data_IF_762665786837
#
_entry.id   IF_762665786837
#
_cell.length_a   1.000
_cell.length_b   1.000
_cell.length_c   1.000
_cell.angle_alpha   90.00
_cell.angle_beta   90.00
_cell.angle_gamma   90.00
#
_symmetry.space_group_name_H-M   'P 1'
#
loop_
_entity.id
_entity.type
_entity.pdbx_description
1 polymer ?
#
# COMPACT_ATOMS: atom_id res chain seq x y z
N UNK A 1 -1.64 1.52 5.89
CA UNK A 1 -0.65 0.41 6.48
C UNK A 1 -0.81 1.16 8.30
N UNK A 2 0.26 2.31 8.25
CA UNK A 2 0.58 2.55 9.63
C UNK A 2 -0.61 2.41 10.51
N UNK A 3 -1.30 3.50 10.15
CA UNK A 3 -2.92 3.84 10.86
C UNK A 3 -3.54 2.68 11.98
N UNK A 4 -3.43 1.53 10.62
CA UNK A 4 -4.32 0.10 11.16
C UNK A 4 -3.15 -0.50 11.75
N UNK A 5 -1.98 -0.55 12.10
CA UNK A 5 -0.91 -1.40 12.56
C UNK A 5 -0.85 -0.32 14.34
N UNK A 6 -1.14 0.74 14.28
CA UNK A 6 -0.81 1.56 15.18
C UNK A 6 -2.51 1.09 16.16
N UNK A 7 -3.29 0.96 15.28
CA UNK A 7 -5.00 0.84 16.00
C UNK A 7 -5.03 -0.45 16.52
N UNK A 8 -4.36 -1.60 15.87
CA UNK A 8 -4.89 -2.83 16.40
C UNK A 8 -3.55 -2.49 17.79
N UNK A 9 -2.55 -2.15 17.83
CA UNK A 9 -1.91 -1.93 18.99
C UNK A 9 -2.58 -0.91 20.20
N UNK A 10 -2.85 -0.16 19.91
CA UNK A 10 -3.73 0.93 20.75
C UNK A 10 -4.72 0.62 21.59
N UNK A 11 -5.87 -0.80 20.12
CA UNK A 11 -6.93 -1.31 20.89
C UNK A 11 -6.59 -2.31 22.23
N UNK A 12 -5.29 -2.81 21.98
CA UNK A 12 -4.91 -3.77 22.46
C UNK A 12 -4.16 -3.66 24.32
N UNK A 13 -3.19 -2.30 23.91
CA UNK A 13 -3.37 -1.19 25.25
C UNK A 13 -4.36 -0.87 25.92
N UNK A 14 -4.84 0.01 25.53
CA UNK A 14 -6.23 0.86 25.95
C UNK A 14 -7.45 0.23 26.12
N UNK A 15 -7.45 -1.04 25.66
CA UNK A 15 -9.12 -1.65 26.25
C UNK A 15 -8.84 -2.31 27.16
N UNK A 16 -7.37 -2.39 28.04
CA UNK A 16 -7.36 -3.04 29.36
C UNK A 16 -8.48 -2.38 29.92
N UNK A 17 -9.29 -3.09 31.30
CA UNK A 17 -9.92 -2.44 32.14
C UNK A 17 -9.16 -1.97 33.12
N UNK A 18 -7.97 -2.72 33.46
CA UNK A 18 -7.27 -1.18 34.22
C UNK A 18 -6.86 0.05 33.67
N UNK A 19 -6.98 -0.08 32.58
CA UNK A 19 -6.48 1.90 31.83
C UNK A 19 -8.06 1.62 31.79
N UNK A 20 -8.93 1.85 31.72
CA UNK A 20 -10.76 2.61 32.20
C UNK A 20 -11.17 1.84 30.68
N UNK A 21 -10.58 0.31 30.11
CA UNK A 21 -10.97 0.43 29.03
C UNK A 21 -12.01 -0.66 29.03
N UNK A 22 -13.38 -1.00 28.30
CA UNK A 22 -14.11 -1.76 28.54
C UNK A 22 -13.92 -3.58 28.52
N UNK A 23 -12.65 -3.87 28.64
CA UNK A 23 -12.21 -5.23 28.41
C UNK A 23 -12.49 -5.98 27.01
N UNK A 24 -12.47 -7.55 27.44
CA UNK A 24 -12.70 -8.06 26.22
C UNK A 24 -11.52 -8.21 25.17
N UNK A 25 -10.57 -6.96 24.69
CA UNK A 25 -9.39 -7.49 24.20
C UNK A 25 -8.20 -7.64 25.27
N UNK A 26 -6.64 -7.57 24.88
CA UNK A 26 -5.94 -7.59 25.31
C UNK A 26 -4.65 -7.55 24.34
N UNK A 27 -3.64 -7.36 24.93
CA UNK A 27 -2.30 -6.80 23.98
C UNK A 27 -1.65 -8.14 23.55
N UNK A 28 -1.65 -8.76 23.50
CA UNK A 28 -0.89 -10.57 23.02
C UNK A 28 -1.43 -10.52 21.75
N UNK A 29 -2.86 -10.96 21.56
CA UNK A 29 -3.80 -10.93 20.73
C UNK A 29 -3.56 -10.23 19.31
N UNK A 30 -3.90 -9.13 20.07
CA UNK A 30 -3.98 -7.65 18.73
C UNK A 30 -2.77 -7.32 18.56
N UNK A 31 -1.37 -7.67 18.97
CA UNK A 31 0.16 -7.70 18.75
C UNK A 31 0.27 -8.85 17.49
N UNK A 32 -0.20 -9.95 18.22
CA UNK A 32 0.02 -11.31 16.89
C UNK A 32 -1.40 -10.81 15.91
N UNK A 33 -2.11 -10.39 15.50
CA UNK A 33 -3.24 -10.30 14.48
C UNK A 33 -2.85 -9.12 13.99
N UNK A 34 -1.90 -8.36 14.53
CA UNK A 34 -1.45 -7.33 13.58
C UNK A 34 -0.27 -7.81 12.72
N UNK A 35 0.44 -8.49 13.37
CA UNK A 35 1.82 -8.86 12.76
C UNK A 35 1.41 -10.00 11.65
N UNK A 36 0.42 -10.77 11.99
CA UNK A 36 -0.45 -11.52 10.75
C UNK A 36 -0.84 -11.38 10.15
N UNK A 37 -1.65 -9.63 10.11
CA UNK A 37 -2.53 -9.06 8.87
C UNK A 37 -1.33 -8.59 8.37
N UNK A 38 -0.53 -8.19 8.47
CA UNK A 38 1.28 -7.50 8.14
C UNK A 38 1.41 -8.63 7.01
N UNK A 39 1.60 -9.98 7.75
CA UNK A 39 2.64 -10.72 7.39
C UNK A 39 2.04 -11.22 5.99
N UNK A 40 0.37 -11.63 5.92
CA UNK A 40 -0.41 -11.99 5.03
C UNK A 40 0.01 -11.04 3.92
N UNK A 41 -0.25 -9.55 4.02
CA UNK A 41 -0.59 -8.47 3.29
C UNK A 41 0.83 -8.26 2.66
N UNK A 42 2.45 -8.50 3.08
CA UNK A 42 3.59 -8.71 2.35
C UNK A 42 3.64 -9.66 1.35
N UNK A 43 3.24 -11.17 1.98
CA UNK A 43 3.62 -12.34 0.96
C UNK A 43 2.49 -12.34 0.19
N UNK A 44 1.29 -11.65 0.64
CA UNK A 44 0.11 -11.68 -0.41
C UNK A 44 0.50 -10.86 -1.61
N UNK A 45 1.00 -9.80 -1.67
CA UNK A 45 1.51 -8.10 -2.10
C UNK A 45 2.47 -8.88 -3.05
N UNK A 46 3.66 -9.46 -1.89
CA UNK A 46 4.99 -10.17 -3.08
C UNK A 46 4.24 -11.08 -4.33
N UNK A 47 3.75 -11.94 -3.98
CA UNK A 47 3.42 -13.08 -4.92
C UNK A 47 2.46 -12.21 -6.21
N UNK A 48 1.44 -11.67 -5.88
CA UNK A 48 0.32 -11.04 -6.91
C UNK A 48 1.46 -10.00 -7.87
N UNK A 49 2.12 -9.06 -6.83
CA UNK A 49 2.56 -8.31 -7.87
C UNK A 49 4.46 -8.58 -9.03
N UNK A 50 4.79 -9.74 -7.66
CA UNK A 50 5.49 -10.73 -8.18
C UNK A 50 5.32 -11.78 -9.35
N UNK A 51 4.41 -11.77 -9.65
CA UNK A 51 3.72 -12.60 -10.72
C UNK A 51 3.34 -12.26 -12.10
N UNK A 52 2.60 -10.63 -11.63
CA UNK A 52 2.13 -9.49 -12.12
C UNK A 52 3.42 -9.40 -13.21
N UNK A 53 4.50 -8.41 -12.40
CA UNK A 53 5.84 -8.20 -12.73
C UNK A 53 6.70 -8.84 -14.23
N UNK A 54 6.51 -10.44 -13.64
CA UNK A 54 6.92 -11.56 -14.21
C UNK A 54 6.29 -11.45 -15.83
N UNK A 55 5.05 -12.04 -15.66
CA UNK A 55 3.84 -12.25 -17.12
C UNK A 55 4.28 -11.03 -17.62
N UNK A 56 3.98 -9.36 -17.43
CA UNK A 56 3.42 -8.13 -18.08
C UNK A 56 3.98 -7.45 -17.89
N UNK A 57 5.03 -6.96 -16.86
CA UNK A 57 5.58 -6.02 -16.63
C UNK A 57 4.60 -5.12 -15.85
N UNK A 58 5.18 -4.42 -15.16
CA UNK A 58 4.44 -3.32 -13.61
C UNK A 58 4.66 -2.09 -13.88
N UNK A 59 6.04 -1.82 -14.21
CA UNK A 59 6.94 -0.54 -14.57
C UNK A 59 7.36 -0.02 -15.84
N UNK A 60 7.26 1.05 -15.88
CA UNK A 60 7.98 2.00 -16.98
C UNK A 60 9.37 1.73 -17.23
N UNK A 61 10.03 1.68 -18.27
CA UNK A 61 11.52 1.38 -18.51
C UNK A 61 11.82 2.90 -17.93
N UNK A 62 13.20 3.03 -17.78
CA UNK A 62 14.12 4.41 -17.42
C UNK A 62 13.79 5.87 -18.22
N UNK A 63 13.65 5.68 -19.57
CA UNK A 63 13.51 5.92 -20.55
C UNK A 63 12.17 6.92 -21.17
N UNK A 64 11.34 5.96 -20.63
CA UNK A 64 9.39 5.95 -20.77
C UNK A 64 9.36 6.27 -19.48
N UNK A 65 10.04 6.22 -18.78
CA UNK A 65 9.50 6.80 -17.36
C UNK A 65 10.05 8.59 -16.94
N UNK A 66 10.67 8.94 -17.76
CA UNK A 66 11.92 10.10 -18.16
C UNK A 66 10.84 10.40 -19.08
N UNK A 67 10.30 9.97 -20.14
CA UNK A 67 9.56 10.78 -21.24
C UNK A 67 7.99 11.09 -20.73
N UNK A 68 7.65 10.16 -20.06
CA UNK A 68 6.47 10.86 -18.61
C UNK A 68 5.31 9.50 -19.77
N UNK A 69 4.58 9.26 -18.73
CA UNK A 69 3.46 8.37 -18.98
C UNK A 69 2.65 8.51 -20.33
N UNK A 70 2.25 9.83 -20.11
CA UNK A 70 1.44 10.72 -21.19
C UNK A 70 2.35 10.35 -22.48
N UNK A 71 3.16 10.65 -23.01
CA UNK A 71 3.49 10.34 -23.70
C UNK A 71 3.67 9.02 -24.23
N UNK A 72 4.77 8.14 -23.44
CA UNK A 72 4.81 6.68 -23.24
C UNK A 72 4.29 5.84 -23.58
N UNK A 73 2.85 5.95 -23.09
CA UNK A 73 1.69 5.25 -23.18
C UNK A 73 0.43 5.22 -23.96
N UNK A 74 0.19 6.41 -23.46
CA UNK A 74 -1.22 7.15 -24.45
C UNK A 74 -1.23 7.44 -25.77
N UNK A 75 0.45 8.25 -25.96
CA UNK A 75 0.97 9.43 -26.80
C UNK A 75 0.28 10.64 -27.42
N UNK A 76 0.36 11.42 -25.84
CA UNK A 76 -0.55 12.49 -25.76
C UNK A 76 0.48 13.39 -25.19
N UNK A 77 0.20 14.37 -25.19
CA UNK A 77 0.75 15.81 -24.75
C UNK A 77 -0.48 16.06 -23.65
N UNK A 78 1.11 16.28 -22.03
CA UNK A 78 0.11 16.35 -21.09
C UNK A 78 -0.66 17.73 -20.81
N UNK A 79 -0.04 18.32 -21.59
CA UNK A 79 -0.15 20.33 -21.92
C UNK A 79 -0.93 20.20 -23.51
N UNK A 80 -2.27 21.33 -23.01
CA UNK A 80 -2.91 21.48 -23.96
C UNK A 80 -2.47 22.64 -24.95
N UNK A 81 -1.45 23.46 -24.50
CA UNK A 81 -0.73 24.74 -24.87
C UNK A 81 0.33 23.78 -26.51
N UNK A 82 0.79 23.24 -26.17
CA UNK A 82 1.53 22.69 -26.92
C UNK A 82 1.00 21.94 -27.92
N UNK A 83 -0.43 21.61 -28.24
CA UNK A 83 -0.85 21.09 -29.21
C UNK A 83 -1.04 22.11 -30.08
N UNK A 84 -1.36 23.29 -29.43
CA UNK A 84 -2.18 24.51 -30.37
C UNK A 84 -0.73 25.60 -30.88
N UNK A 85 0.07 25.26 -30.68
CA UNK A 85 1.34 26.31 -30.57
C UNK A 85 1.76 25.31 -32.41
N UNK A 86 0.78 25.54 -33.76
CA UNK A 86 1.26 25.73 -34.88
C UNK A 86 2.03 26.65 -35.08
#
# INVERSE_FOLDING_TARGET
GLCGAWGGIAAGIFGAKSLGGMGGVAFLPQLIGTLMGIGVAVVGSFIVYGTLKKLFGLRLDAEEEFNGADLSIHKITATAERETLW
#
